data_IF_531870008670
#
_entry.id   IF_531870008670
#
_cell.length_a   1.000
_cell.length_b   1.000
_cell.length_c   1.000
_cell.angle_alpha   90.00
_cell.angle_beta   90.00
_cell.angle_gamma   90.00
#
_symmetry.space_group_name_H-M   'P 1'
#
loop_
_entity.id
_entity.type
_entity.pdbx_description
1 polymer ?
#
# COMPACT_ATOMS: atom_id res chain seq x y z
N UNK A 1 0.19 6.11 -24.30
CA UNK A 1 -1.04 5.21 -23.17
C UNK A 1 -1.63 6.15 -23.46
N UNK A 2 -1.94 7.33 -22.79
CA UNK A 2 -2.77 7.97 -22.30
C UNK A 2 -4.07 8.95 -23.35
N UNK A 3 -3.84 8.34 -24.10
CA UNK A 3 -4.24 9.40 -25.54
C UNK A 3 -6.01 9.12 -25.25
N UNK A 4 -6.48 7.71 -25.39
CA UNK A 4 -7.94 7.34 -25.25
C UNK A 4 -8.52 8.11 -23.41
N UNK A 5 -7.78 8.14 -22.52
CA UNK A 5 -8.56 8.22 -21.43
C UNK A 5 -8.63 10.13 -21.74
N UNK A 6 -7.96 10.49 -21.93
CA UNK A 6 -7.76 11.82 -22.49
C UNK A 6 -9.18 12.36 -23.29
N UNK A 7 -9.63 11.45 -24.63
CA UNK A 7 -10.30 11.42 -25.67
C UNK A 7 -11.58 11.10 -24.79
N UNK A 8 -11.49 10.29 -23.91
CA UNK A 8 -12.92 9.85 -22.98
C UNK A 8 -13.80 10.83 -22.31
N UNK A 9 -12.49 11.52 -21.36
CA UNK A 9 -12.82 12.70 -20.60
C UNK A 9 -13.17 13.84 -21.26
N UNK A 10 -12.58 14.41 -22.49
CA UNK A 10 -12.89 15.36 -23.59
C UNK A 10 -14.07 14.99 -23.64
N UNK A 11 -15.19 13.87 -23.67
CA UNK A 11 -16.06 13.76 -24.68
C UNK A 11 -17.70 13.87 -23.27
N UNK A 12 -16.85 13.75 -21.49
CA UNK A 12 -17.73 13.88 -20.81
C UNK A 12 -18.44 14.89 -20.14
N UNK A 13 -18.76 15.80 -20.52
CA UNK A 13 -19.08 17.46 -20.09
C UNK A 13 -19.35 17.44 -18.03
N UNK A 14 -18.94 17.72 -17.39
CA UNK A 14 -19.16 17.76 -15.94
C UNK A 14 -18.64 16.67 -15.09
N UNK A 15 -18.20 17.33 -13.85
CA UNK A 15 -17.40 16.55 -12.45
C UNK A 15 -17.70 14.84 -12.76
N UNK A 16 -16.73 14.55 -12.86
CA UNK A 16 -16.48 12.88 -12.67
C UNK A 16 -15.97 12.75 -11.62
N UNK A 17 -16.95 12.08 -10.49
CA UNK A 17 -16.48 11.29 -9.24
C UNK A 17 -15.95 9.86 -10.07
N UNK A 18 -14.61 9.82 -10.13
CA UNK A 18 -13.92 8.29 -10.10
C UNK A 18 -13.23 8.13 -9.07
N UNK A 19 -13.96 7.07 -8.09
CA UNK A 19 -12.78 6.22 -7.10
C UNK A 19 -13.14 7.24 -5.59
N UNK A 20 -14.28 8.06 -5.68
CA UNK A 20 -14.03 9.32 -4.26
C UNK A 20 -13.34 9.60 -4.07
N UNK A 21 -12.66 10.30 -5.10
CA UNK A 21 -11.56 11.38 -4.72
C UNK A 21 -12.05 12.59 -5.54
N UNK A 22 -12.22 13.86 -4.91
CA UNK A 22 -12.69 14.98 -5.15
C UNK A 22 -11.40 15.61 -5.83
N UNK A 23 -11.49 15.55 -7.65
CA UNK A 23 -10.82 16.18 -8.13
C UNK A 23 -10.86 17.83 -8.24
N UNK A 24 -9.93 18.31 -8.07
CA UNK A 24 -9.70 19.85 -8.10
C UNK A 24 -9.63 20.32 -9.47
N UNK A 25 -10.62 20.70 -10.27
CA UNK A 25 -10.02 21.28 -11.69
C UNK A 25 -9.83 22.09 -11.63
N UNK A 26 -8.66 23.44 -12.17
CA UNK A 26 -7.98 24.77 -12.02
C UNK A 26 -7.43 24.35 -13.31
N UNK A 27 -8.79 25.22 -14.16
CA UNK A 27 -8.39 25.91 -15.53
C UNK A 27 -7.47 26.45 -15.72
N UNK A 28 -6.03 25.94 -16.17
CA UNK A 28 -4.93 26.31 -17.21
C UNK A 28 -5.48 26.67 -18.69
N UNK A 29 -5.36 27.20 -19.35
CA UNK A 29 -5.85 27.34 -20.84
C UNK A 29 -4.77 26.19 -21.42
N UNK A 30 -5.54 24.98 -22.12
CA UNK A 30 -4.72 24.23 -23.49
C UNK A 30 -4.48 22.52 -22.74
N UNK A 31 -4.05 22.28 -21.18
CA UNK A 31 -3.89 20.89 -21.43
C UNK A 31 -4.90 20.68 -19.66
N UNK A 32 -5.72 19.79 -19.46
CA UNK A 32 -5.89 19.14 -18.65
C UNK A 32 -4.53 17.88 -18.25
N UNK A 33 -4.31 18.78 -16.95
CA UNK A 33 -3.11 17.65 -16.04
C UNK A 33 -3.97 17.69 -15.05
N UNK A 34 -4.24 15.96 -14.92
CA UNK A 34 -4.42 15.41 -13.96
C UNK A 34 -2.90 14.92 -13.02
N UNK A 35 -3.47 15.86 -12.11
CA UNK A 35 -2.72 15.82 -10.63
C UNK A 35 -2.92 14.68 -10.11
N UNK A 36 -2.17 13.13 -10.15
CA UNK A 36 -2.20 12.08 -9.36
C UNK A 36 -1.87 12.27 -8.52
N UNK A 37 -2.43 12.58 -7.43
CA UNK A 37 -1.79 13.24 -5.79
C UNK A 37 -0.25 11.70 -5.56
N UNK A 38 0.46 12.49 -5.58
CA UNK A 38 1.62 11.07 -5.16
C UNK A 38 1.80 11.07 -3.76
N UNK A 39 1.54 9.54 -3.38
CA UNK A 39 1.96 9.19 -2.02
C UNK A 39 3.45 9.59 -1.89
N UNK A 40 3.67 10.13 -0.60
CA UNK A 40 5.29 10.47 -0.18
C UNK A 40 5.37 9.63 0.83
N UNK A 41 5.43 8.35 0.96
CA UNK A 41 5.62 7.85 2.41
C UNK A 41 7.45 7.93 2.16
N UNK A 42 8.21 8.30 3.24
CA UNK A 42 9.38 8.08 3.93
C UNK A 42 9.80 7.16 4.97
N UNK A 43 10.45 6.81 5.18
CA UNK A 43 10.88 5.41 5.91
C UNK A 43 12.36 5.75 7.00
N UNK A 44 12.18 5.27 7.93
CA UNK A 44 13.13 5.56 8.57
C UNK A 44 13.71 4.52 9.59
N UNK A 45 14.56 4.13 10.07
CA UNK A 45 15.26 2.97 10.78
C UNK A 45 14.82 3.80 12.43
N UNK A 46 14.58 2.91 13.24
CA UNK A 46 14.50 3.25 14.35
C UNK A 46 15.44 2.38 15.05
N UNK A 47 16.26 2.69 15.27
CA UNK A 47 17.66 2.29 15.88
C UNK A 47 17.50 1.88 17.45
N UNK A 48 17.58 2.60 18.36
CA UNK A 48 17.50 2.83 19.52
C UNK A 48 15.60 3.21 19.92
N UNK A 49 14.77 1.80 20.12
CA UNK A 49 13.55 2.11 20.38
C UNK A 49 12.58 2.29 21.42
N UNK A 50 13.54 1.95 22.81
CA UNK A 50 13.58 2.57 24.10
C UNK A 50 13.49 4.03 23.76
N UNK A 51 13.55 4.41 23.20
CA UNK A 51 13.55 6.59 23.07
C UNK A 51 12.20 6.38 22.28
N UNK A 52 11.76 5.56 21.94
CA UNK A 52 10.32 6.31 21.73
C UNK A 52 9.27 6.70 22.72
N UNK A 53 8.62 7.60 22.61
CA UNK A 53 7.33 8.25 23.44
C UNK A 53 6.32 6.87 23.47
N UNK A 54 6.24 6.88 24.69
CA UNK A 54 4.83 5.68 25.18
C UNK A 54 4.05 5.73 24.09
N UNK A 55 4.03 4.23 23.11
CA UNK A 55 3.06 3.63 22.16
C UNK A 55 2.04 3.45 23.41
N UNK A 56 1.05 3.84 22.18
CA UNK A 56 -0.39 2.55 22.84
C UNK A 56 -0.30 1.64 21.93
N UNK A 57 -1.94 0.61 21.99
CA UNK A 57 -2.65 -0.05 21.82
C UNK A 57 -2.38 -0.80 20.52
N UNK A 58 -0.79 -0.80 20.02
CA UNK A 58 -0.84 -1.61 18.71
C UNK A 58 -1.64 -2.48 18.13
N UNK A 59 -1.90 -2.54 16.76
CA UNK A 59 -2.53 -3.43 16.44
C UNK A 59 -1.52 -4.43 15.35
N UNK A 60 -1.47 -5.47 15.37
CA UNK A 60 -1.23 -6.84 14.55
C UNK A 60 -1.81 -6.67 13.14
N UNK A 61 -0.46 -6.65 12.61
CA UNK A 61 -0.52 -6.83 11.13
C UNK A 61 0.21 -8.24 10.81
N UNK A 62 -0.60 -9.04 10.12
CA UNK A 62 -0.15 -10.39 9.15
C UNK A 62 -0.52 -10.07 7.74
N UNK A 63 0.69 -10.03 6.95
CA UNK A 63 0.77 -10.01 5.38
C UNK A 63 1.19 -11.13 4.25
N UNK A 64 1.02 -11.35 3.64
CA UNK A 64 1.36 -12.56 2.52
C UNK A 64 0.73 -11.84 1.08
N UNK A 65 2.02 -12.34 0.49
CA UNK A 65 1.98 -11.87 -1.18
C UNK A 65 1.88 -13.00 -1.80
N UNK A 66 0.88 -13.51 -2.30
CA UNK A 66 0.65 -14.88 -3.41
C UNK A 66 0.80 -14.40 -4.71
N UNK A 67 1.00 -15.43 -5.64
CA UNK A 67 1.20 -14.87 -6.75
C UNK A 67 -0.01 -14.53 -8.03
N UNK A 68 0.52 -13.77 -8.59
CA UNK A 68 -0.81 -13.52 -9.68
C UNK A 68 -1.37 -14.33 -10.28
N UNK A 69 -1.50 -15.12 -10.42
CA UNK A 69 -2.36 -16.46 -10.91
C UNK A 69 -3.37 -16.86 -9.67
N UNK A 70 -2.97 -17.00 -8.60
CA UNK A 70 -4.01 -17.32 -7.44
C UNK A 70 -5.37 -16.37 -7.84
N UNK A 71 -5.34 -15.36 -8.35
CA UNK A 71 -6.17 -14.16 -8.37
C UNK A 71 -6.88 -14.27 -9.86
N UNK A 72 -8.29 -14.10 -10.01
CA UNK A 72 -9.10 -13.49 -11.41
C UNK A 72 -10.16 -12.82 -11.10
N UNK A 73 -10.37 -12.32 -12.16
CA UNK A 73 -11.51 -11.51 -12.24
C UNK A 73 -12.82 -12.36 -13.46
N UNK A 74 -13.78 -12.30 -12.57
CA UNK A 74 -15.21 -12.88 -13.00
C UNK A 74 -16.23 -11.86 -13.28
N UNK A 75 -16.82 -11.45 -14.34
CA UNK A 75 -17.76 -10.47 -14.78
C UNK A 75 -16.87 -9.00 -13.88
N UNK A 76 -17.86 -9.05 -12.56
CA UNK A 76 -17.76 -7.47 -11.50
C UNK A 76 -17.31 -8.07 -10.62
N UNK A 77 -16.69 -9.58 -10.49
CA UNK A 77 -15.94 -10.14 -8.95
C UNK A 77 -14.43 -10.39 -8.99
N UNK A 78 -13.68 -10.09 -7.78
CA UNK A 78 -12.22 -10.29 -7.81
C UNK A 78 -12.46 -12.04 -7.25
N UNK A 79 -11.90 -13.12 -7.52
CA UNK A 79 -11.97 -14.25 -6.97
C UNK A 79 -10.53 -14.40 -6.42
N UNK A 80 -10.28 -15.46 -5.29
CA UNK A 80 -9.08 -15.73 -4.84
C UNK A 80 -9.21 -17.05 -4.46
N UNK A 81 -8.35 -17.89 -5.02
CA UNK A 81 -8.34 -19.37 -5.05
C UNK A 81 -9.57 -20.05 -5.00
N UNK A 82 -10.77 -19.72 -5.82
CA UNK A 82 -11.65 -19.92 -6.22
C UNK A 82 -12.99 -18.84 -5.14
N UNK A 83 -12.78 -18.29 -4.22
CA UNK A 83 -13.38 -17.45 -3.65
C UNK A 83 -13.64 -15.89 -4.16
N UNK A 84 -15.33 -15.50 -4.23
CA UNK A 84 -15.00 -14.37 -4.13
C UNK A 84 -14.55 -13.69 -3.12
N UNK A 85 -13.92 -12.12 -3.81
CA UNK A 85 -13.23 -11.71 -2.30
C UNK A 85 -14.04 -10.18 -2.29
N UNK A 86 -13.94 -9.50 -3.38
CA UNK A 86 -15.10 -8.79 -3.49
C UNK A 86 -16.11 -8.37 -4.81
N UNK A 87 -16.83 -8.24 -4.62
CA UNK A 87 -18.15 -7.90 -5.42
C UNK A 87 -18.84 -6.76 -5.83
N UNK A 88 -18.92 -6.77 -7.24
CA UNK A 88 -19.52 -4.82 -7.58
C UNK A 88 -18.71 -4.39 -7.97
N UNK A 89 -17.52 -4.49 -8.53
CA UNK A 89 -16.07 -3.70 -9.01
C UNK A 89 -17.22 -3.19 -10.51
N UNK A 90 -16.74 -2.08 -10.29
CA UNK A 90 -16.97 -1.27 -11.58
C UNK A 90 -16.51 -1.59 -12.92
N UNK A 91 -16.78 -1.92 -13.46
CA UNK A 91 -16.29 -1.97 -15.06
C UNK A 91 -14.84 -1.33 -15.42
N UNK A 92 -14.73 -0.55 -15.19
CA UNK A 92 -13.32 0.39 -14.73
C UNK A 92 -12.46 -0.18 -13.85
N UNK A 93 -12.28 -0.75 -12.55
CA UNK A 93 -11.96 -1.63 -11.90
C UNK A 93 -11.60 -2.88 -11.92
N UNK A 94 -12.19 -3.71 -12.73
CA UNK A 94 -12.10 -4.67 -13.27
C UNK A 94 -11.48 -5.01 -14.55
N UNK A 95 -11.83 -3.87 -15.02
CA UNK A 95 -10.24 -4.11 -16.36
C UNK A 95 -9.08 -3.65 -15.93
N UNK A 96 -9.09 -2.50 -15.23
CA UNK A 96 -7.75 -2.30 -14.76
C UNK A 96 -7.39 -3.29 -13.44
N UNK A 97 -8.22 -4.03 -12.91
CA UNK A 97 -7.29 -4.88 -12.05
C UNK A 97 -7.30 -6.28 -13.18
N UNK A 98 -7.42 -6.62 -14.24
CA UNK A 98 -6.98 -7.65 -14.98
C UNK A 98 -6.01 -7.13 -15.83
N UNK A 99 -6.13 -5.76 -16.27
CA UNK A 99 -4.95 -5.11 -16.96
C UNK A 99 -3.53 -5.53 -15.95
N UNK A 100 -3.63 -5.36 -14.92
CA UNK A 100 -2.33 -5.48 -13.38
C UNK A 100 -2.15 -6.79 -13.63
N UNK A 101 -2.87 -7.44 -13.38
CA UNK A 101 -2.91 -9.55 -13.20
C UNK A 101 -2.09 -10.08 -14.48
N UNK A 102 -2.50 -9.66 -16.10
CA UNK A 102 -2.10 -9.79 -17.05
C UNK A 102 -0.21 -9.11 -17.04
N UNK A 103 -0.40 -8.34 -16.56
CA UNK A 103 0.95 -7.86 -16.69
C UNK A 103 1.82 -8.35 -15.35
N UNK A 104 2.34 -9.36 -15.21
CA UNK A 104 3.08 -10.09 -14.24
C UNK A 104 4.15 -9.52 -13.46
N UNK A 105 4.88 -9.16 -14.74
CA UNK A 105 6.58 -8.48 -14.29
C UNK A 105 6.28 -7.09 -13.28
N UNK A 106 5.25 -6.79 -13.02
CA UNK A 106 4.80 -5.39 -12.39
C UNK A 106 4.01 -5.56 -11.44
N UNK A 107 3.16 -6.68 -10.78
CA UNK A 107 1.87 -6.88 -10.47
C UNK A 107 2.10 -7.65 -8.98
N UNK A 108 1.68 -6.76 -7.84
CA UNK A 108 2.42 -7.40 -6.53
C UNK A 108 0.49 -7.36 -5.99
N UNK A 109 0.16 -8.59 -5.75
CA UNK A 109 -1.28 -8.87 -4.99
C UNK A 109 -0.62 -9.01 -3.32
N UNK A 110 -1.48 -8.46 -2.60
CA UNK A 110 -1.17 -8.70 -0.94
C UNK A 110 -2.54 -8.95 -0.32
N UNK A 111 -2.46 -9.66 0.79
CA UNK A 111 -3.71 -10.38 1.46
C UNK A 111 -2.82 -9.66 2.81
N UNK A 112 -3.86 -9.01 3.69
CA UNK A 112 -2.93 -8.52 5.17
C UNK A 112 -4.49 -8.72 6.13
N UNK A 113 -4.08 -8.99 7.41
CA UNK A 113 -4.91 -9.26 7.77
C UNK A 113 -4.58 -7.75 9.29
N UNK A 114 -5.30 -7.10 9.86
CA UNK A 114 -4.86 -6.24 10.60
C UNK A 114 -5.73 -5.99 11.63
N UNK A 115 -5.54 -6.50 13.15
CA UNK A 115 -6.35 -6.62 13.97
C UNK A 115 -7.42 -7.60 13.77
N UNK A 116 -8.77 -7.08 13.52
CA UNK A 116 -9.91 -7.41 12.88
C UNK A 116 -10.77 -7.40 11.39
N UNK A 117 -9.93 -6.72 11.05
CA UNK A 117 -10.09 -6.18 9.37
C UNK A 117 -8.96 -6.76 8.45
N UNK A 118 -9.45 -6.77 7.68
CA UNK A 118 -9.09 -8.10 6.35
C UNK A 118 -9.02 -7.20 4.99
N UNK A 119 -7.99 -6.97 4.14
CA UNK A 119 -7.88 -6.75 2.99
C UNK A 119 -7.02 -7.44 1.74
N UNK A 120 -7.57 -6.90 1.05
CA UNK A 120 -6.91 -7.55 -0.26
C UNK A 120 -6.53 -6.23 -0.94
N UNK A 121 -5.26 -6.36 -1.14
CA UNK A 121 -4.52 -5.15 -2.34
C UNK A 121 -4.03 -5.68 -3.88
N UNK A 122 -4.38 -5.28 -4.50
CA UNK A 122 -3.52 -5.07 -6.17
C UNK A 122 -3.24 -3.96 -6.67
N UNK A 123 -1.46 -4.55 -6.56
CA UNK A 123 -0.46 -3.03 -6.84
C UNK A 123 0.07 -3.48 -8.16
N UNK A 124 0.06 -2.70 -8.88
CA UNK A 124 0.69 -2.10 -10.70
C UNK A 124 2.44 -1.83 -10.08
N UNK A 125 3.40 -1.88 -11.05
CA UNK A 125 4.48 -1.52 -10.62
C UNK A 125 4.53 0.63 -10.49
N UNK A 126 5.55 0.79 -10.18
CA UNK A 126 5.98 1.88 -10.00
C UNK A 126 6.63 2.52 -10.99
N UNK A 127 5.78 3.81 -11.43
CA UNK A 127 6.45 4.45 -12.04
C UNK A 127 6.89 5.86 -11.99
N UNK A 128 7.79 6.07 -10.96
CA UNK A 128 8.71 7.25 -10.56
C UNK A 128 7.37 7.05 -8.98
N UNK A 129 7.15 7.80 -8.36
CA UNK A 129 6.80 8.12 -6.78
C UNK A 129 5.16 7.89 -7.03
N UNK A 130 4.59 7.51 -8.15
CA UNK A 130 3.10 6.89 -8.22
C UNK A 130 2.90 5.30 -8.57
N UNK A 131 2.03 4.68 -8.16
CA UNK A 131 1.46 3.23 -8.65
C UNK A 131 -0.17 3.11 -8.77
N UNK A 132 -0.90 2.30 -9.50
CA UNK A 132 -1.84 2.15 -9.32
C UNK A 132 -2.42 1.29 -8.66
N UNK A 133 -2.89 1.18 -7.37
CA UNK A 133 -3.06 -0.04 -6.13
C UNK A 133 -4.73 0.30 -5.94
N UNK A 134 -5.29 -0.81 -5.84
CA UNK A 134 -6.92 -1.08 -5.92
C UNK A 134 -6.74 -1.89 -4.59
N UNK A 135 -7.35 -1.29 -3.19
CA UNK A 135 -7.99 -2.08 -2.12
C UNK A 135 -9.32 -1.61 -1.61
N UNK A 136 -9.26 -2.89 -1.27
CA UNK A 136 -10.59 -3.56 -0.92
C UNK A 136 -10.66 -4.05 0.41
N UNK A 137 -11.40 -3.87 1.42
CA UNK A 137 -12.12 -4.42 2.62
C UNK A 137 -12.56 -5.55 2.38
N UNK A 138 -12.17 -7.26 3.05
CA UNK A 138 -12.81 -8.26 2.80
C UNK A 138 -13.31 -8.41 4.13
N UNK A 139 -14.24 -9.51 3.53
CA UNK A 139 -14.33 -10.63 4.88
C UNK A 139 -13.27 -11.28 5.29
N UNK A 140 -12.76 -11.81 6.88
CA UNK A 140 -11.66 -11.85 7.51
C UNK A 140 -11.47 -13.45 7.07
N UNK A 141 -12.62 -13.94 7.34
CA UNK A 141 -12.70 -15.20 6.97
C UNK A 141 -12.28 -15.88 5.91
N UNK A 142 -12.26 -15.14 4.86
CA UNK A 142 -12.18 -15.59 3.67
C UNK A 142 -10.70 -15.64 3.62
N UNK A 143 -10.18 -15.07 4.21
CA UNK A 143 -8.55 -15.15 3.35
C UNK A 143 -7.98 -15.13 4.85
N UNK A 144 -8.47 -15.93 5.90
CA UNK A 144 -7.33 -15.61 7.38
C UNK A 144 -6.36 -17.04 7.15
N UNK A 145 -6.87 -18.16 7.14
CA UNK A 145 -6.45 -19.32 6.33
C UNK A 145 -5.03 -19.39 5.61
N UNK A 146 -5.63 -18.45 4.75
CA UNK A 146 -4.61 -18.32 3.23
C UNK A 146 -3.56 -17.56 4.09
N UNK A 147 -3.50 -16.15 4.98
CA UNK A 147 -2.45 -15.65 5.42
C UNK A 147 -1.71 -16.22 6.71
N UNK A 148 -2.49 -16.99 7.21
CA UNK A 148 -1.87 -17.64 8.41
C UNK A 148 -1.58 -19.13 8.20
N UNK A 149 -1.38 -19.40 6.52
CA UNK A 149 -0.71 -20.51 6.15
C UNK A 149 0.90 -20.60 5.80
N UNK A 150 1.42 -19.55 5.86
CA UNK A 150 2.32 -19.07 5.65
C UNK A 150 3.35 -19.79 4.35
N UNK A 151 2.50 -20.10 3.62
CA UNK A 151 2.75 -20.61 2.28
C UNK A 151 3.48 -19.89 1.37
N UNK A 152 3.31 -18.46 1.40
CA UNK A 152 3.73 -17.16 0.78
C UNK A 152 4.46 -16.10 1.42
N UNK A 153 5.79 -15.35 0.66
CA UNK A 153 6.23 -15.09 1.35
C UNK A 153 5.47 -14.23 2.20
N UNK A 154 5.56 -13.64 3.71
CA UNK A 154 4.77 -13.09 4.67
C UNK A 154 5.82 -12.29 5.47
N UNK A 155 5.05 -10.86 5.81
CA UNK A 155 5.71 -10.33 6.74
C UNK A 155 4.16 -10.39 8.24
N UNK A 156 5.11 -10.13 9.32
CA UNK A 156 4.52 -9.89 10.32
C UNK A 156 4.75 -8.93 11.19
N UNK A 157 4.05 -7.98 11.90
CA UNK A 157 4.52 -7.04 12.26
C UNK A 157 3.60 -6.10 13.40
N UNK A 158 3.88 -5.38 14.38
CA UNK A 158 2.90 -4.16 15.38
C UNK A 158 2.96 -3.11 14.84
N UNK A 159 2.06 -2.42 14.61
CA UNK A 159 1.48 -1.36 14.09
C UNK A 159 1.45 0.09 15.22
N UNK A 160 1.98 1.01 14.97
CA UNK A 160 1.40 1.72 16.32
C UNK A 160 1.67 3.41 15.54
N UNK A 161 0.40 3.80 15.65
CA UNK A 161 0.32 5.36 15.22
C UNK A 161 1.08 6.44 16.08
N UNK A 162 1.83 7.20 16.15
CA UNK A 162 2.41 8.39 16.89
C UNK A 162 1.81 9.82 16.41
N UNK A 163 1.38 10.41 16.76
CA UNK A 163 1.18 12.14 16.17
C UNK A 163 1.77 12.99 17.19
N UNK A 164 3.15 13.47 16.52
CA UNK A 164 4.14 14.08 17.11
C UNK A 164 3.40 15.35 17.19
N UNK A 165 3.96 16.81 18.08
CA UNK A 165 3.40 17.78 18.41
C UNK A 165 3.26 18.64 16.84
N UNK A 166 3.77 18.61 16.12
CA UNK A 166 4.07 19.75 14.86
C UNK A 166 2.65 18.45 14.40
N UNK A 167 2.03 17.62 14.91
CA UNK A 167 0.67 17.21 14.32
C UNK A 167 0.81 16.57 12.60
N UNK A 168 1.65 15.85 12.29
CA UNK A 168 2.34 14.93 11.92
C UNK A 168 1.97 13.31 12.19
N UNK A 169 1.52 12.81 11.49
CA UNK A 169 1.13 11.15 11.93
C UNK A 169 2.75 10.30 11.99
N UNK A 170 3.05 10.03 12.54
CA UNK A 170 4.00 8.56 12.14
C UNK A 170 3.72 7.33 12.71
N UNK A 171 3.99 6.14 12.00
CA UNK A 171 3.32 5.11 11.76
C UNK A 171 4.66 4.69 12.31
N UNK A 172 4.90 3.69 13.18
CA UNK A 172 5.89 2.77 13.84
C UNK A 172 5.40 1.54 13.44
N UNK A 173 6.07 1.01 12.85
CA UNK A 173 5.91 -0.70 12.71
C UNK A 173 7.31 -1.29 13.56
N UNK A 174 6.75 -2.31 14.63
CA UNK A 174 7.74 -3.36 15.36
C UNK A 174 7.83 -4.91 14.54
N UNK A 175 8.79 -4.81 13.84
CA UNK A 175 8.74 -6.27 12.99
C UNK A 175 8.85 -7.36 13.75
N UNK A 176 7.98 -8.82 13.43
CA UNK A 176 8.13 -9.88 14.03
C UNK A 176 8.87 -10.97 13.20
N UNK A 177 9.04 -12.39 13.98
CA UNK A 177 9.56 -13.28 13.39
C UNK A 177 10.77 -13.37 12.75
N UNK A 178 11.11 -13.37 11.62
CA UNK A 178 12.22 -13.40 10.60
C UNK A 178 12.86 -11.94 10.60
N UNK A 179 12.23 -11.08 10.56
CA UNK A 179 12.14 -9.49 10.49
C UNK A 179 12.51 -8.82 12.35
N UNK A 180 12.61 -9.95 13.18
CA UNK A 180 12.21 -8.85 15.07
C UNK A 180 13.90 -8.71 14.86
N UNK A 181 13.28 -7.37 15.65
CA UNK A 181 14.37 -6.48 15.97
C UNK A 181 14.82 -5.32 15.25
N UNK A 182 13.92 -5.33 13.91
CA UNK A 182 13.82 -3.70 13.03
C UNK A 182 12.49 -3.29 13.62
N UNK A 183 12.48 -1.95 13.64
CA UNK A 183 11.86 -1.19 13.83
C UNK A 183 11.84 0.03 12.92
N UNK A 184 10.66 0.44 12.49
CA UNK A 184 10.58 1.69 11.33
C UNK A 184 9.32 2.58 11.61
N UNK A 185 9.98 3.32 11.18
CA UNK A 185 8.91 4.64 11.27
C UNK A 185 8.36 5.34 9.86
N UNK A 186 7.22 5.52 9.23
CA UNK A 186 6.75 5.93 8.51
C UNK A 186 6.01 6.88 8.32
N UNK A 187 5.75 8.12 7.54
CA UNK A 187 5.33 9.40 7.43
C UNK A 187 4.54 9.33 6.36
N UNK A 188 3.31 9.93 5.34
CA UNK A 188 2.83 10.05 4.65
C UNK A 188 2.79 11.67 4.05
N UNK A 189 3.40 12.35 3.55
CA UNK A 189 3.28 13.74 2.88
C UNK A 189 2.73 13.82 1.55
N UNK A 190 1.76 14.92 1.64
CA UNK A 190 0.78 15.05 0.24
C UNK A 190 1.84 15.87 -0.52
N UNK A 191 2.95 16.47 0.00
CA UNK A 191 3.81 16.88 -1.00
C UNK A 191 5.17 16.79 -0.73
N UNK A 192 6.42 16.62 -2.05
CA UNK A 192 7.40 15.82 -1.60
C UNK A 192 8.15 17.13 -0.28
N UNK A 193 7.83 18.70 -0.64
CA UNK A 193 9.15 19.90 -0.28
C UNK A 193 8.34 20.02 1.51
N UNK A 194 6.88 19.14 1.53
CA UNK A 194 6.63 19.61 3.17
C UNK A 194 7.45 19.50 4.27
N UNK A 195 7.52 20.12 5.28
CA UNK A 195 8.87 20.31 6.13
C UNK A 195 8.23 20.20 7.24
N UNK A 196 8.59 18.71 8.01
CA UNK A 196 8.16 18.15 9.31
C UNK A 196 9.22 18.27 10.15
N UNK A 197 8.95 18.30 11.66
CA UNK A 197 10.47 18.28 12.25
C UNK A 197 10.72 16.79 12.29
N UNK A 198 12.28 16.12 12.42
CA UNK A 198 12.55 15.03 12.36
C UNK A 198 12.92 14.86 14.24
N UNK A 199 11.44 14.16 14.39
CA UNK A 199 11.80 13.82 15.60
C UNK A 199 13.12 12.50 16.65
N UNK A 200 13.12 13.28 17.65
CA UNK A 200 14.57 12.98 18.20
C UNK A 200 14.90 11.11 18.14
N UNK A 201 13.97 10.55 18.22
CA UNK A 201 13.79 9.01 18.18
C UNK A 201 13.87 8.63 16.65
N UNK A 202 14.31 8.80 15.50
CA UNK A 202 14.20 8.91 14.50
C UNK A 202 16.24 8.56 14.11
N UNK A 203 16.24 7.16 13.40
CA UNK A 203 17.44 6.99 12.67
C UNK A 203 17.63 7.32 11.15
N UNK A 204 18.58 6.89 10.58
CA UNK A 204 18.94 6.83 8.93
C UNK A 204 17.66 6.77 8.36
N UNK A 205 17.30 7.44 7.21
CA UNK A 205 16.43 7.06 6.09
C UNK A 205 16.53 5.99 5.56
N UNK A 206 15.71 4.99 5.01
CA UNK A 206 16.06 3.64 4.34
C UNK A 206 14.57 3.47 3.02
N UNK A 207 14.04 5.10 2.98
CA UNK A 207 13.11 5.30 2.20
C UNK A 207 13.30 4.63 0.42
N UNK A 208 14.67 4.93 -0.29
CA UNK A 208 14.87 4.53 -1.55
C UNK A 208 15.59 2.70 -1.41
N UNK A 209 15.81 2.03 -0.06
CA UNK A 209 15.73 0.68 -0.32
C UNK A 209 15.32 0.15 -0.21
N UNK A 210 14.18 -0.37 -1.05
CA UNK A 210 13.48 -1.51 -1.33
C UNK A 210 13.14 -2.21 -0.61
N UNK A 211 14.33 -3.44 -0.26
CA UNK A 211 14.22 -4.01 0.88
C UNK A 211 13.87 -3.92 2.26
N UNK A 212 13.40 -2.89 2.72
CA UNK A 212 12.78 -2.09 3.84
C UNK A 212 11.39 -2.32 3.99
N UNK A 213 10.85 -2.38 2.64
CA UNK A 213 9.74 -1.90 1.88
C UNK A 213 9.00 -3.63 2.36
N UNK A 214 7.65 -3.74 3.47
CA UNK A 214 7.09 -4.98 3.42
C UNK A 214 7.15 -6.03 2.42
N UNK A 215 7.05 -5.76 1.05
CA UNK A 215 7.23 -6.92 0.69
C UNK A 215 8.79 -7.57 0.60
N UNK A 216 9.57 -6.67 1.16
CA UNK A 216 11.37 -6.62 0.56
C UNK A 216 11.41 -7.92 1.65
N UNK A 217 11.04 -7.28 2.84
CA UNK A 217 11.17 -8.00 4.33
C UNK A 217 9.91 -9.44 4.56
N UNK A 218 9.45 -9.66 3.47
CA UNK A 218 8.31 -10.79 3.49
C UNK A 218 9.20 -12.02 2.60
N UNK A 219 9.85 -10.76 1.31
CA UNK A 219 10.84 -12.45 0.32
C UNK A 219 11.83 -12.35 1.22
N UNK A 220 12.83 -11.69 1.80
CA UNK A 220 14.03 -11.62 2.17
C UNK A 220 14.00 -10.75 3.73
N UNK A 221 13.86 -11.73 4.56
CA UNK A 221 13.30 -11.06 6.26
C UNK A 221 15.17 -10.67 6.77
N UNK A 222 14.99 -9.56 7.37
CA UNK A 222 16.06 -8.28 7.50
C UNK A 222 16.95 -9.36 8.34
N UNK A 223 16.32 -10.42 9.36
CA UNK A 223 17.62 -11.43 9.92
C UNK A 223 18.48 -11.95 8.85
N UNK A 224 18.26 -12.16 7.63
CA UNK A 224 18.81 -13.04 6.34
C UNK A 224 19.51 -12.13 5.77
N UNK A 225 19.87 -11.17 5.80
CA UNK A 225 20.78 -10.01 5.06
C UNK A 225 21.98 -10.13 5.42
N UNK A 226 23.15 -10.31 4.99
CA UNK A 226 24.64 -10.30 4.86
C UNK A 226 25.47 -9.06 5.72
N UNK A 227 25.87 -9.01 6.22
CA UNK A 227 26.43 -7.87 6.96
C UNK A 227 27.51 -7.26 6.04
#
# INVERSE_FOLDING_TARGET
MWKWLNDWINRCLSDVNLFGVMLNTHRTPGKLVLEVPVEIERRYLIAEPYRLPALGIGTRYVQCYPPVEAFTIIGEQLIFEGAVLVSGLSKAQAWSIVSLLNNEAGCTPRLRIAGDNAFVTIKGRSDGPSRVEWEFEVVRELIQHHVESWRWPTVVKRRFDLTENDGFLWVIDRFEGGNEGLWLAEIELDVPKESYSLPYWLGTEVTADSRYGSGGLARSPWRSWSC
#
